data_IF_075199473067
#
_entry.id   IF_075199473067
#
_cell.length_a   1.000
_cell.length_b   1.000
_cell.length_c   1.000
_cell.angle_alpha   90.00
_cell.angle_beta   90.00
_cell.angle_gamma   90.00
#
_symmetry.space_group_name_H-M   'P 1'
#
loop_
_entity.id
_entity.type
_entity.pdbx_description
1 polymer ?
#
# COMPACT_ATOMS: atom_id res chain seq x y z
N UNK A 1 -8.62 -2.66 -9.34
CA UNK A 1 -7.60 -1.36 -9.43
C UNK A 1 -6.64 -1.12 -8.02
N UNK A 2 -7.08 -1.15 -6.60
CA UNK A 2 -6.43 -1.04 -5.69
C UNK A 2 -4.85 -2.00 -5.32
N UNK A 3 -5.02 -3.11 -5.94
CA UNK A 3 -3.95 -3.96 -5.95
C UNK A 3 -2.76 -3.78 -6.76
N UNK A 4 -2.90 -3.14 -7.73
CA UNK A 4 -2.37 -2.60 -9.14
C UNK A 4 -1.33 -1.57 -8.87
N UNK A 5 -2.90 -0.95 -8.00
CA UNK A 5 -1.98 0.49 -7.05
C UNK A 5 -0.96 0.58 -5.84
N UNK A 6 -1.06 -0.75 -5.09
CA UNK A 6 -0.36 -0.52 -4.13
C UNK A 6 1.25 -0.93 -4.65
N UNK A 7 1.20 -1.64 -5.78
CA UNK A 7 2.23 -2.52 -6.85
C UNK A 7 2.96 -1.50 -7.29
N UNK A 8 2.03 -1.10 -7.62
CA UNK A 8 2.75 0.85 -8.50
C UNK A 8 3.68 1.57 -7.19
N UNK A 9 2.55 1.78 -6.59
CA UNK A 9 3.26 3.14 -5.20
C UNK A 9 4.70 2.33 -4.63
N UNK A 10 4.20 0.90 -3.92
CA UNK A 10 5.23 0.16 -3.62
C UNK A 10 6.72 0.12 -4.80
N UNK A 11 6.75 -0.08 -5.94
CA UNK A 11 7.79 0.46 -6.79
C UNK A 11 7.81 2.02 -6.83
N UNK A 12 7.10 2.47 -7.00
CA UNK A 12 7.69 4.22 -6.89
C UNK A 12 8.23 4.54 -5.51
N UNK A 13 8.34 3.40 -4.13
CA UNK A 13 8.76 3.82 -3.07
C UNK A 13 9.73 3.47 -2.35
N UNK A 14 10.36 2.39 -3.39
CA UNK A 14 11.33 1.79 -3.51
C UNK A 14 11.60 0.64 -2.88
N UNK A 15 10.83 -0.38 -2.95
CA UNK A 15 10.67 -1.48 -2.11
C UNK A 15 11.84 -2.36 -2.75
N UNK A 16 12.47 -3.24 -2.16
CA UNK A 16 13.54 -3.92 -2.82
C UNK A 16 13.27 -4.83 -4.02
N UNK A 17 11.98 -5.65 -3.67
CA UNK A 17 11.38 -6.14 -4.94
C UNK A 17 9.30 -6.35 -4.93
N UNK A 18 8.84 -5.81 -5.85
CA UNK A 18 7.19 -5.72 -5.48
C UNK A 18 6.58 -6.98 -6.85
N UNK A 19 5.88 -7.98 -6.31
CA UNK A 19 4.82 -9.14 -7.31
C UNK A 19 3.45 -8.58 -7.35
N UNK A 20 2.93 -9.11 -8.52
CA UNK A 20 1.52 -8.76 -8.76
C UNK A 20 1.21 -10.45 -9.21
N UNK A 21 0.39 -10.66 -8.54
CA UNK A 21 -0.66 -12.12 -8.33
C UNK A 21 -1.73 -12.51 -8.93
N UNK A 22 -2.04 -13.12 -10.11
CA UNK A 22 -3.43 -13.29 -10.25
C UNK A 22 -3.47 -15.23 -9.61
N UNK A 23 -4.47 -15.24 -9.08
CA UNK A 23 -5.51 -16.48 -8.42
C UNK A 23 -4.77 -17.00 -7.19
N UNK A 24 -4.17 -16.53 -6.21
CA UNK A 24 -3.59 -16.91 -5.46
C UNK A 24 -4.58 -16.76 -4.26
N UNK A 25 -4.73 -18.20 -3.14
CA UNK A 25 -5.41 -18.08 -2.56
C UNK A 25 -7.09 -19.30 -3.51
N UNK A 26 -7.69 -18.44 -4.25
CA UNK A 26 -9.07 -19.18 -4.61
C UNK A 26 -9.08 -19.51 -6.02
N UNK A 27 -8.04 -19.60 -6.63
CA UNK A 27 -7.75 -20.14 -7.71
C UNK A 27 -7.75 -18.74 -9.17
N UNK A 28 -7.48 -19.41 -10.45
CA UNK A 28 -7.26 -18.71 -11.42
C UNK A 28 -8.51 -18.14 -11.91
N UNK A 29 -8.39 -16.38 -12.18
CA UNK A 29 -9.76 -15.66 -12.49
C UNK A 29 -10.37 -14.81 -11.45
N UNK A 30 -10.40 -15.31 -9.88
CA UNK A 30 -11.25 -15.16 -8.84
C UNK A 30 -10.29 -13.44 -7.66
N UNK A 31 -9.13 -13.55 -8.23
CA UNK A 31 -8.28 -12.55 -7.34
C UNK A 31 -6.89 -12.21 -8.05
N UNK A 32 -6.82 -10.99 -7.96
CA UNK A 32 -5.67 -10.34 -8.27
C UNK A 32 -4.74 -9.74 -6.59
N UNK A 33 -4.02 -9.74 -6.80
CA UNK A 33 -3.11 -8.80 -5.25
C UNK A 33 -1.79 -8.99 -5.74
N UNK A 34 -0.98 -7.84 -4.68
CA UNK A 34 0.40 -7.41 -4.92
C UNK A 34 1.04 -7.82 -3.72
N UNK A 35 2.20 -8.10 -3.83
CA UNK A 35 3.48 -8.67 -2.33
C UNK A 35 4.05 -7.44 -2.51
N UNK A 36 4.85 -7.08 -1.42
CA UNK A 36 6.19 -6.38 -1.60
C UNK A 36 7.47 -6.37 -0.34
N UNK A 37 8.74 -6.50 -0.43
CA UNK A 37 9.73 -6.39 0.56
C UNK A 37 10.60 -5.72 0.17
N UNK A 38 11.23 -4.82 1.12
CA UNK A 38 11.73 -3.66 1.34
C UNK A 38 13.32 -4.56 2.65
N UNK A 39 14.44 -4.58 2.57
CA UNK A 39 15.85 -4.68 2.97
C UNK A 39 15.89 -3.37 3.54
N UNK A 40 16.20 -4.08 5.09
CA UNK A 40 17.21 -2.90 5.83
C UNK A 40 18.14 -3.00 6.03
N UNK A 41 19.40 -2.61 5.15
CA UNK A 41 20.45 -2.82 4.87
C UNK A 41 21.64 -2.17 5.82
N UNK A 42 21.15 -0.95 6.58
CA UNK A 42 21.77 -0.63 7.36
C UNK A 42 22.30 1.15 6.74
N UNK A 43 21.81 0.99 5.65
CA UNK A 43 21.77 2.55 4.60
C UNK A 43 21.30 3.51 5.08
N UNK A 44 21.81 4.75 4.85
CA UNK A 44 20.67 5.88 4.99
C UNK A 44 19.31 5.82 3.22
N UNK A 45 20.21 5.27 2.32
CA UNK A 45 19.36 5.29 1.29
C UNK A 45 18.26 4.06 1.59
N UNK A 46 18.21 3.60 2.23
CA UNK A 46 17.74 1.97 2.71
C UNK A 46 16.13 2.73 4.09
N UNK A 47 17.02 3.69 4.66
CA UNK A 47 16.56 4.41 5.69
C UNK A 47 14.85 5.04 5.00
N UNK A 48 15.39 5.72 4.26
CA UNK A 48 14.75 6.84 3.11
C UNK A 48 13.62 6.25 2.57
N UNK A 49 14.21 4.80 1.76
CA UNK A 49 12.87 4.16 1.18
C UNK A 49 11.93 2.92 2.71
N UNK A 50 12.45 3.17 3.48
CA UNK A 50 11.38 2.18 4.71
C UNK A 50 10.29 3.13 4.92
N UNK A 51 10.88 4.24 5.29
CA UNK A 51 9.67 5.37 5.77
C UNK A 51 8.86 5.52 4.55
N UNK A 52 9.07 5.39 3.30
CA UNK A 52 8.04 6.00 2.45
C UNK A 52 7.28 4.42 2.04
N UNK A 53 7.72 3.29 2.07
CA UNK A 53 7.45 1.96 1.66
C UNK A 53 6.46 1.68 3.23
N UNK A 54 7.23 1.66 4.08
CA UNK A 54 5.89 1.53 5.04
C UNK A 54 4.89 2.36 5.72
N UNK A 55 5.31 3.65 5.11
CA UNK A 55 3.94 4.27 5.15
C UNK A 55 2.92 3.93 4.21
N UNK A 56 3.05 3.93 2.85
CA UNK A 56 2.48 3.98 1.44
C UNK A 56 1.46 2.74 1.66
N UNK A 57 2.04 0.87 1.89
CA UNK A 57 1.77 0.03 1.99
C UNK A 57 0.44 -0.52 3.03
N UNK A 58 0.63 0.19 4.15
CA UNK A 58 -0.71 0.49 4.46
C UNK A 58 -1.42 1.42 4.38
N UNK A 59 -1.15 2.27 4.17
CA UNK A 59 -1.63 3.40 3.85
C UNK A 59 -2.76 3.76 3.25
N UNK A 60 -2.48 2.83 1.32
CA UNK A 60 -3.21 2.30 0.72
C UNK A 60 -4.34 1.62 1.12
N UNK A 61 -4.12 0.91 1.86
CA UNK A 61 -5.50 -0.24 2.45
C UNK A 61 -6.15 0.66 3.61
N UNK A 62 -5.55 1.64 3.87
CA UNK A 62 -6.72 2.99 4.97
C UNK A 62 -7.13 3.70 3.60
N UNK A 63 -6.66 4.03 2.56
CA UNK A 63 -7.34 5.03 1.39
C UNK A 63 -8.82 4.13 0.96
N UNK A 64 -8.20 2.97 0.43
CA UNK A 64 -9.35 1.84 0.03
C UNK A 64 -10.70 1.70 0.50
N UNK A 65 -10.22 1.73 1.94
CA UNK A 65 -11.44 1.18 3.39
C UNK A 65 -11.77 2.72 3.41
N UNK A 66 -11.58 4.17 3.22
CA UNK A 66 -12.03 4.98 3.71
C UNK A 66 -12.85 5.56 2.19
N UNK A 67 -12.14 4.91 1.17
CA UNK A 67 -12.80 5.47 -0.16
C UNK A 67 -14.57 4.37 0.34
N UNK A 68 -14.48 3.02 0.32
CA UNK A 68 -15.47 2.17 0.71
C UNK A 68 -16.22 2.66 1.58
N UNK A 69 -16.28 4.00 2.49
CA UNK A 69 -17.49 4.45 3.31
C UNK A 69 -16.75 4.00 5.07
N UNK A 70 -15.72 2.94 5.13
CA UNK A 70 -15.87 2.75 6.37
C UNK A 70 -15.24 3.80 7.32
N UNK A 71 -16.00 3.98 8.30
CA UNK A 71 -16.11 5.34 9.30
C UNK A 71 -14.48 5.43 10.31
N UNK A 72 -14.07 3.70 10.58
CA UNK A 72 -13.05 3.57 10.83
C UNK A 72 -11.93 3.96 10.06
N UNK A 73 -11.88 3.40 8.82
CA UNK A 73 -10.99 4.36 8.24
C UNK A 73 -10.72 5.53 7.86
N UNK A 74 -11.97 6.18 7.60
CA UNK A 74 -12.06 7.87 7.43
C UNK A 74 -11.13 8.22 8.47
N UNK A 75 -11.79 7.78 9.96
CA UNK A 75 -11.53 8.38 11.24
C UNK A 75 -9.61 8.32 11.44
N UNK A 76 -8.82 7.15 11.28
CA UNK A 76 -7.84 6.71 10.42
C UNK A 76 -6.96 7.35 9.75
N UNK A 77 -7.45 7.70 8.45
CA UNK A 77 -6.77 8.89 7.55
C UNK A 77 -7.05 9.98 8.27
N UNK A 78 -7.84 11.24 9.27
CA UNK A 78 -8.10 11.97 9.08
C UNK A 78 -7.00 11.96 10.83
N UNK A 79 -6.90 11.37 11.60
CA UNK A 79 -5.78 10.56 13.01
C UNK A 79 -4.05 11.18 12.61
N UNK A 80 -4.47 10.06 11.05
CA UNK A 80 -3.16 10.04 10.60
C UNK A 80 -2.52 10.68 9.19
N UNK A 81 -3.21 12.05 9.15
CA UNK A 81 -3.11 12.97 8.11
C UNK A 81 -2.88 12.11 6.63
N UNK A 82 -3.51 11.26 6.59
CA UNK A 82 -3.60 10.46 5.04
C UNK A 82 -4.59 11.61 4.43
N UNK A 83 -3.87 12.12 3.24
CA UNK A 83 -4.62 12.80 2.38
C UNK A 83 -5.43 11.97 1.18
N UNK A 84 -6.77 12.28 1.40
CA UNK A 84 -7.86 11.70 0.44
C UNK A 84 -8.96 12.68 -0.28
N UNK A 85 -8.29 13.05 -1.35
CA UNK A 85 -8.54 14.62 -2.14
C UNK A 85 -10.50 14.41 -1.92
N UNK A 86 -11.07 13.18 -2.43
CA UNK A 86 -12.68 13.49 -2.31
C UNK A 86 -13.36 13.49 -0.89
N UNK A 87 -12.54 13.31 0.03
CA UNK A 87 -12.99 12.92 1.70
C UNK A 87 -12.29 13.89 2.87
N UNK A 88 -10.81 14.02 2.44
CA UNK A 88 -10.06 14.93 3.72
C UNK A 88 -9.20 15.94 2.47
#
# INVERSE_FOLDING_TARGET
DWPILNALLNAVGGASWVSVHHGGGVGIGFSIHAGMVIVADGTPEAERRLERVLTYDPGIGIVRHADAGYERAIENAKRWGIKIPMII
#
